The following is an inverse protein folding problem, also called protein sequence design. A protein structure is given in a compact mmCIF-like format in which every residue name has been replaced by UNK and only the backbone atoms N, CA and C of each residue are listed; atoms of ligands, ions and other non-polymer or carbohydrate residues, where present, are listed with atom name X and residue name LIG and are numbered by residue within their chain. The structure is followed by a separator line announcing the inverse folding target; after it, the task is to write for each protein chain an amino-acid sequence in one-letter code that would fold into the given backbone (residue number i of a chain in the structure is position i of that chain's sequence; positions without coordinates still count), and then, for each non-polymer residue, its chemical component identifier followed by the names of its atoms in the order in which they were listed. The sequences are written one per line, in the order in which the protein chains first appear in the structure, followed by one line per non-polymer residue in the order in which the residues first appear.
data_IF_636671361794
#
_entry.id   IF_636671361794
#
_cell.length_a   1.000
_cell.length_b   1.000
_cell.length_c   1.000
_cell.angle_alpha   90.00
_cell.angle_beta   90.00
_cell.angle_gamma   90.00
#
_symmetry.space_group_name_H-M   'P 1'
#
loop_
_entity.id
_entity.type
_entity.pdbx_description
1 polymer ?
#
# COMPACT_ATOMS: atom_id res chain seq x y z
N UNK A 1 8.13 -19.30 -58.99
CA UNK A 1 7.94 -20.95 -59.17
C UNK A 1 6.47 -22.11 -58.53
N UNK A 2 5.20 -21.91 -58.65
CA UNK A 2 4.09 -22.82 -59.26
C UNK A 2 4.04 -23.91 -58.08
N UNK A 3 3.20 -23.13 -57.47
CA UNK A 3 1.97 -23.86 -57.33
C UNK A 3 1.89 -25.92 -57.22
N UNK A 4 0.82 -26.09 -56.02
CA UNK A 4 -0.09 -26.90 -55.76
C UNK A 4 -0.79 -27.20 -54.56
N UNK A 5 -2.21 -26.93 -54.71
CA UNK A 5 -3.23 -27.26 -53.68
C UNK A 5 -3.71 -28.87 -54.72
N UNK A 6 -4.37 -29.39 -53.15
CA UNK A 6 -4.84 -30.98 -53.86
C UNK A 6 -6.51 -31.07 -52.73
N UNK A 7 -7.33 -31.09 -53.71
CA UNK A 7 -8.44 -31.09 -53.61
C UNK A 7 -8.85 -32.15 -52.98
N UNK A 8 -10.29 -31.04 -52.01
CA UNK A 8 -11.26 -32.33 -51.36
C UNK A 8 -12.17 -33.64 -52.48
N UNK A 9 -12.13 -34.97 -52.05
CA UNK A 9 -13.07 -35.41 -52.69
C UNK A 9 -14.00 -36.06 -51.97
N UNK A 10 -15.39 -35.67 -51.41
CA UNK A 10 -16.47 -35.55 -50.89
C UNK A 10 -17.07 -36.93 -51.25
N UNK A 11 -17.28 -38.04 -50.71
CA UNK A 11 -18.10 -39.59 -51.17
C UNK A 11 -19.09 -39.61 -49.87
N UNK A 12 -20.21 -39.40 -50.75
CA UNK A 12 -21.70 -39.45 -50.31
C UNK A 12 -22.17 -40.60 -50.51
N UNK A 13 -22.10 -41.80 -49.28
CA UNK A 13 -22.45 -42.82 -48.87
C UNK A 13 -23.90 -42.34 -48.63
N UNK A 14 -24.89 -43.35 -49.37
CA UNK A 14 -26.43 -43.30 -49.40
C UNK A 14 -26.39 -44.68 -48.11
N UNK A 15 -26.82 -45.01 -47.51
CA UNK A 15 -27.62 -45.91 -46.00
C UNK A 15 -29.25 -46.03 -46.43
N UNK A 16 -29.86 -47.02 -47.14
CA UNK A 16 -30.96 -46.92 -47.16
C UNK A 16 -31.34 -48.06 -45.67
N UNK A 17 -31.80 -47.57 -44.33
CA UNK A 17 -32.50 -48.15 -43.89
C UNK A 17 -34.14 -48.39 -43.74
N UNK A 18 -34.63 -49.58 -43.37
CA UNK A 18 -35.76 -49.79 -43.70
C UNK A 18 -36.35 -50.14 -42.10
N UNK A 19 -37.37 -49.12 -42.51
CA UNK A 19 -38.09 -49.06 -40.76
C UNK A 19 -39.53 -50.29 -40.39
N UNK A 20 -38.79 -50.65 -39.23
CA UNK A 20 -39.15 -51.38 -38.37
C UNK A 20 -40.25 -50.89 -37.50
N UNK A 21 -41.61 -51.04 -37.95
CA UNK A 21 -42.65 -50.71 -37.06
C UNK A 21 -42.44 -50.70 -35.80
N UNK A 22 -41.91 -50.18 -34.27
CA UNK A 22 -42.05 -50.49 -33.08
C UNK A 22 -43.26 -50.21 -32.22
N UNK A 23 -44.04 -51.39 -32.07
CA UNK A 23 -45.22 -50.84 -31.31
C UNK A 23 -44.83 -50.10 -29.71
N UNK A 24 -45.26 -49.25 -29.58
CA UNK A 24 -45.10 -48.24 -28.51
C UNK A 24 -46.20 -49.01 -27.42
N UNK A 25 -45.26 -49.47 -26.24
CA UNK A 25 -46.01 -50.02 -24.89
C UNK A 25 -46.56 -48.40 -24.34
N UNK A 26 -47.78 -47.84 -24.06
CA UNK A 26 -47.98 -47.13 -23.11
C UNK A 26 -47.07 -46.50 -21.58
N UNK A 27 -46.05 -45.81 -21.73
CA UNK A 27 -45.13 -45.36 -20.78
C UNK A 27 -46.39 -44.89 -19.63
N UNK A 28 -46.18 -45.55 -18.04
CA UNK A 28 -46.80 -45.24 -17.09
C UNK A 28 -46.44 -43.43 -16.92
N UNK A 29 -48.36 -42.64 -16.57
CA UNK A 29 -47.97 -41.17 -16.45
C UNK A 29 -46.93 -40.93 -15.03
N UNK A 30 -46.08 -40.33 -15.89
CA UNK A 30 -45.06 -39.43 -15.18
C UNK A 30 -45.67 -38.38 -14.07
N UNK A 31 -45.89 -38.72 -12.21
CA UNK A 31 -46.10 -38.11 -11.17
C UNK A 31 -45.64 -36.14 -11.92
N UNK A 32 -46.75 -35.52 -12.12
CA UNK A 32 -46.33 -34.37 -12.20
C UNK A 32 -44.81 -33.67 -10.88
N UNK A 33 -43.81 -33.46 -11.75
CA UNK A 33 -42.63 -32.86 -10.95
C UNK A 33 -43.07 -31.58 -9.81
N UNK A 34 -43.01 -31.76 -8.67
CA UNK A 34 -43.20 -30.69 -7.87
C UNK A 34 -42.71 -29.31 -8.18
N UNK A 35 -43.70 -28.18 -8.66
CA UNK A 35 -43.01 -26.96 -8.75
C UNK A 35 -42.09 -26.22 -7.92
N UNK A 36 -40.48 -25.89 -8.39
CA UNK A 36 -39.51 -25.97 -7.51
C UNK A 36 -40.47 -24.39 -6.42
N UNK A 37 -40.87 -24.54 -5.33
CA UNK A 37 -40.95 -23.40 -4.45
C UNK A 37 -39.76 -22.71 -4.38
N UNK A 38 -40.16 -21.06 -4.75
CA UNK A 38 -39.23 -20.16 -4.88
C UNK A 38 -37.72 -20.50 -3.30
N UNK A 39 -36.85 -20.74 -3.07
CA UNK A 39 -36.44 -20.75 -1.86
C UNK A 39 -36.47 -19.16 -1.34
N UNK A 40 -37.20 -18.74 -0.26
CA UNK A 40 -37.27 -17.65 0.83
C UNK A 40 -35.66 -17.02 0.46
N UNK A 41 -35.57 -15.71 -0.22
CA UNK A 41 -34.56 -15.07 -0.09
C UNK A 41 -33.43 -15.09 1.14
N UNK A 42 -32.27 -15.59 1.52
CA UNK A 42 -31.90 -15.61 2.67
C UNK A 42 -32.14 -14.20 3.77
N UNK A 43 -32.44 -13.87 4.74
CA UNK A 43 -33.26 -12.64 5.22
C UNK A 43 -31.53 -11.91 5.00
N UNK A 44 -31.46 -10.47 5.22
CA UNK A 44 -30.56 -9.49 5.44
C UNK A 44 -29.46 -10.12 6.84
N UNK A 45 -28.39 -10.70 6.38
CA UNK A 45 -27.88 -10.73 7.70
C UNK A 45 -27.41 -9.12 8.20
N UNK A 46 -27.94 -9.00 9.18
CA UNK A 46 -27.99 -7.58 10.21
C UNK A 46 -25.89 -7.36 10.63
N UNK A 47 -25.34 -7.04 9.42
CA UNK A 47 -24.09 -6.47 10.32
C UNK A 47 -23.96 -5.49 11.06
N UNK A 48 -23.08 -6.12 12.15
CA UNK A 48 -23.19 -4.93 13.37
C UNK A 48 -22.86 -3.84 12.45
N UNK A 49 -23.07 -2.63 13.52
CA UNK A 49 -23.08 -0.97 12.76
C UNK A 49 -20.83 -0.84 13.18
N UNK A 50 -20.18 -0.15 11.82
CA UNK A 50 -18.83 0.22 12.76
C UNK A 50 -18.88 0.65 13.61
N UNK A 51 -17.31 0.58 14.39
CA UNK A 51 -17.10 0.94 15.90
C UNK A 51 -16.96 2.27 15.75
N UNK A 52 -18.00 3.21 17.04
CA UNK A 52 -17.68 4.50 16.85
C UNK A 52 -15.96 5.01 17.26
N UNK A 53 -15.26 5.38 16.13
CA UNK A 53 -14.06 6.20 16.55
C UNK A 53 -14.06 7.54 16.70
N UNK A 54 -13.38 8.09 17.63
CA UNK A 54 -12.62 9.62 18.08
C UNK A 54 -11.97 9.63 17.42
N UNK A 55 -11.75 10.22 16.22
CA UNK A 55 -10.93 10.40 15.32
C UNK A 55 -11.73 11.61 14.35
N UNK A 56 -11.21 12.88 13.63
CA UNK A 56 -11.85 13.52 12.24
C UNK A 56 -11.81 12.91 11.18
N UNK A 57 -10.41 12.18 11.24
CA UNK A 57 -10.42 11.05 9.67
C UNK A 57 -10.13 9.80 10.25
N UNK A 58 -10.43 8.82 9.27
CA UNK A 58 -10.21 7.54 9.48
C UNK A 58 -10.74 6.50 8.52
N UNK A 59 -9.77 5.58 8.12
CA UNK A 59 -10.23 4.74 7.00
C UNK A 59 -9.83 3.50 7.49
N UNK A 60 -10.66 2.55 6.77
CA UNK A 60 -10.17 0.70 6.96
C UNK A 60 -10.05 0.24 5.68
N UNK A 61 -8.89 -0.01 5.33
CA UNK A 61 -8.94 -0.60 4.00
C UNK A 61 -8.27 -2.30 3.69
N UNK A 62 -8.97 -2.69 2.93
CA UNK A 62 -8.50 -4.15 2.60
C UNK A 62 -6.81 -3.94 1.89
N UNK A 63 -5.60 -4.40 2.62
CA UNK A 63 -4.59 -4.74 2.25
C UNK A 63 -4.30 -5.32 0.80
N UNK A 64 -5.26 -6.28 0.48
CA UNK A 64 -4.98 -7.06 -1.34
C UNK A 64 -5.76 -6.23 -2.07
N UNK A 65 -7.00 -5.58 -1.61
CA UNK A 65 -7.85 -5.52 -2.73
C UNK A 65 -7.68 -3.68 -2.90
N UNK A 66 -7.38 -3.24 -1.78
CA UNK A 66 -7.26 -1.65 -1.71
C UNK A 66 -9.15 -1.37 -1.66
N UNK A 67 -9.90 -1.96 -1.19
CA UNK A 67 -11.34 -1.65 -0.93
C UNK A 67 -11.65 -1.22 0.68
N UNK A 68 -11.93 0.06 0.14
CA UNK A 68 -12.50 0.84 1.51
C UNK A 68 -13.56 -0.16 2.58
N UNK A 69 -13.44 -0.62 3.54
CA UNK A 69 -13.95 -1.51 4.22
C UNK A 69 -15.32 -0.27 5.18
N UNK A 70 -14.58 0.70 6.09
CA UNK A 70 -14.57 2.17 6.73
C UNK A 70 -14.18 3.13 6.30
N UNK A 71 -14.77 4.26 6.16
CA UNK A 71 -14.19 5.49 6.24
C UNK A 71 -14.85 6.56 6.56
N UNK A 72 -14.22 7.72 7.12
CA UNK A 72 -15.11 8.89 7.48
C UNK A 72 -13.93 10.26 7.12
N UNK A 73 -14.19 11.05 6.55
CA UNK A 73 -13.79 12.14 5.83
C UNK A 73 -12.63 11.43 5.66
N UNK A 74 -12.08 10.31 4.36
CA UNK A 74 -10.49 9.54 4.59
C UNK A 74 -10.18 10.90 3.49
N UNK A 75 -10.71 11.74 3.38
CA UNK A 75 -10.29 12.76 1.83
C UNK A 75 -10.06 14.01 2.09
N UNK A 76 -9.93 14.06 3.48
CA UNK A 76 -9.30 15.63 4.22
C UNK A 76 -8.03 15.56 4.40
N UNK A 77 -7.96 16.98 4.07
CA UNK A 77 -6.52 17.18 4.08
C UNK A 77 -6.46 17.54 5.94
N UNK A 78 -5.64 16.72 6.59
CA UNK A 78 -4.96 17.17 8.10
C UNK A 78 -3.62 16.89 7.53
N UNK A 79 -3.04 18.07 8.72
CA UNK A 79 -1.36 17.68 9.63
C UNK A 79 -1.62 15.97 9.99
N UNK A 80 -0.29 15.82 9.31
CA UNK A 80 -0.21 14.23 9.64
C UNK A 80 0.67 14.06 10.86
N UNK A 81 1.61 15.07 11.20
CA UNK A 81 2.85 14.79 12.03
C UNK A 81 3.43 14.08 12.02
N UNK A 82 3.73 12.75 12.71
CA UNK A 82 4.62 11.89 12.78
C UNK A 82 4.25 10.94 11.65
N UNK A 83 3.19 10.77 10.97
CA UNK A 83 2.99 10.28 10.20
C UNK A 83 3.97 10.56 8.92
N UNK A 84 4.18 11.49 8.87
CA UNK A 84 5.01 11.93 7.84
C UNK A 84 6.03 11.12 7.45
N UNK A 85 6.34 10.54 8.66
CA UNK A 85 8.08 9.44 8.99
C UNK A 85 7.56 8.32 8.31
N UNK A 86 6.27 8.01 8.12
CA UNK A 86 6.54 6.42 7.11
C UNK A 86 6.88 6.85 5.25
N UNK A 87 6.61 8.06 4.95
CA UNK A 87 7.31 8.84 4.30
C UNK A 87 8.85 8.78 3.83
N UNK A 88 9.54 9.52 4.80
CA UNK A 88 10.71 9.37 4.91
C UNK A 88 11.13 7.88 5.32
N UNK A 89 10.55 7.42 5.77
CA UNK A 89 11.27 5.89 6.11
C UNK A 89 10.69 4.95 4.52
N UNK A 90 9.95 5.00 3.89
CA UNK A 90 9.96 5.15 2.49
C UNK A 90 10.57 5.07 1.51
N UNK A 91 11.03 6.75 1.20
CA UNK A 91 12.09 7.19 0.49
C UNK A 91 13.43 6.10 1.04
N UNK A 92 13.74 6.31 2.27
CA UNK A 92 15.23 5.58 2.61
C UNK A 92 15.09 4.17 2.13
N UNK A 93 14.29 3.57 2.63
CA UNK A 93 13.72 2.03 1.88
C UNK A 93 13.77 1.79 1.00
N UNK A 94 13.72 2.78 -0.20
CA UNK A 94 14.02 2.94 -2.13
C UNK A 94 15.24 3.00 -2.21
N UNK A 95 15.68 3.61 -1.57
CA UNK A 95 16.93 4.02 -1.62
C UNK A 95 18.05 2.70 -1.32
N UNK A 96 17.94 2.28 -0.21
CA UNK A 96 18.59 1.02 0.12
C UNK A 96 18.44 0.14 -1.03
N UNK A 97 16.78 -0.22 -1.69
CA UNK A 97 17.06 -1.28 -2.13
C UNK A 97 16.79 -0.91 -3.59
N UNK A 98 17.35 -0.10 -3.72
CA UNK A 98 17.75 0.95 -4.99
C UNK A 98 19.69 0.29 -5.38
N UNK A 99 20.12 0.04 -3.94
CA UNK A 99 21.79 0.34 -4.15
C UNK A 99 22.17 1.65 -3.73
N UNK A 100 21.80 3.27 -3.98
CA UNK A 100 22.07 4.25 -3.46
C UNK A 100 22.61 4.80 -2.48
N UNK A 101 22.20 4.17 -1.38
CA UNK A 101 23.29 3.37 -0.12
C UNK A 101 22.96 2.78 0.55
N UNK A 102 23.92 2.07 1.66
CA UNK A 102 23.67 1.22 2.72
C UNK A 102 23.64 1.26 4.07
N UNK A 103 22.93 -0.30 4.54
CA UNK A 103 23.11 0.19 5.82
C UNK A 103 23.79 0.87 6.91
N UNK A 104 25.08 0.28 6.28
CA UNK A 104 26.47 0.55 7.24
C UNK A 104 27.17 2.07 6.91
N UNK A 105 26.49 2.80 5.69
CA UNK A 105 27.17 3.93 5.48
C UNK A 105 26.69 4.85 6.76
N UNK A 106 28.01 5.50 6.92
CA UNK A 106 28.46 6.61 8.06
C UNK A 106 27.74 7.99 7.45
N UNK A 107 26.83 8.44 8.48
CA UNK A 107 26.31 9.98 7.99
C UNK A 107 26.85 10.72 8.89
N UNK A 108 27.71 11.52 8.82
CA UNK A 108 28.48 12.79 9.20
C UNK A 108 26.76 13.74 9.66
N UNK A 109 26.83 13.59 11.05
CA UNK A 109 25.58 14.72 11.34
C UNK A 109 25.87 16.28 11.64
N UNK A 110 24.68 17.22 10.52
CA UNK A 110 25.36 18.50 10.40
C UNK A 110 24.61 19.38 11.52
N UNK A 111 25.02 20.52 11.46
CA UNK A 111 24.39 21.44 12.77
C UNK A 111 22.76 21.62 12.20
N UNK A 112 22.15 21.13 11.37
CA UNK A 112 21.02 21.33 11.35
C UNK A 112 20.39 19.87 11.78
N UNK A 113 20.75 18.83 11.82
CA UNK A 113 20.62 17.60 12.40
C UNK A 113 20.97 17.31 13.55
N UNK A 114 21.31 18.69 14.44
CA UNK A 114 21.19 18.41 16.04
C UNK A 114 20.07 18.12 16.21
N UNK A 115 19.91 17.22 17.40
CA UNK A 115 18.85 16.94 18.03
C UNK A 115 19.19 18.50 19.41
N UNK A 116 19.16 19.22 19.61
CA UNK A 116 19.03 20.52 20.13
C UNK A 116 18.06 21.18 19.51
N UNK A 117 18.01 21.46 18.04
CA UNK A 117 17.14 22.12 17.61
C UNK A 117 16.12 21.52 17.25
N UNK A 118 15.75 20.20 18.19
CA UNK A 118 14.47 19.80 18.30
C UNK A 118 13.78 19.78 19.72
N UNK A 119 14.18 20.55 21.06
CA UNK A 119 14.10 20.34 22.36
C UNK A 119 12.62 20.01 22.99
N UNK A 120 11.49 20.59 22.59
CA UNK A 120 10.59 20.44 22.60
C UNK A 120 9.35 19.22 21.52
N UNK A 121 10.32 18.03 21.20
CA UNK A 121 9.92 17.00 20.22
C UNK A 121 10.57 15.56 20.39
N UNK A 122 10.21 14.65 19.12
CA UNK A 122 10.73 13.24 19.49
C UNK A 122 11.96 13.42 18.96
N UNK A 123 13.40 13.18 19.46
CA UNK A 123 14.25 12.69 18.95
C UNK A 123 15.36 11.79 19.60
N UNK A 124 16.53 11.20 18.30
CA UNK A 124 17.36 10.06 18.92
C UNK A 124 18.14 10.51 19.66
N UNK A 125 18.66 12.34 19.53
CA UNK A 125 19.87 12.79 20.83
C UNK A 125 21.03 12.62 19.71
N UNK A 126 21.19 12.44 18.51
CA UNK A 126 22.53 12.74 17.95
C UNK A 126 23.15 14.21 18.13
N UNK A 127 24.22 13.64 17.93
CA UNK A 127 24.96 15.37 17.98
C UNK A 127 26.22 15.69 16.78
N UNK A 128 26.60 16.73 16.43
CA UNK A 128 26.97 17.45 15.49
C UNK A 128 28.04 17.13 15.91
N UNK A 129 28.79 16.97 14.03
CA UNK A 129 30.09 15.86 14.18
C UNK A 129 29.98 14.38 14.21
N UNK A 130 29.21 13.84 14.46
CA UNK A 130 29.19 12.48 15.04
C UNK A 130 28.83 11.88 13.66
N UNK A 131 29.07 10.38 13.98
CA UNK A 131 28.83 9.84 12.36
C UNK A 131 27.94 8.30 12.87
N UNK A 132 26.84 8.28 12.30
CA UNK A 132 25.91 7.24 12.62
C UNK A 132 25.79 6.75 11.51
N UNK A 133 25.41 4.70 11.66
CA UNK A 133 24.84 4.39 10.56
C UNK A 133 23.91 4.38 10.17
N UNK A 134 22.98 4.69 8.96
CA UNK A 134 22.19 4.56 7.78
C UNK A 134 21.00 3.71 8.70
N UNK A 135 21.54 2.28 9.01
CA UNK A 135 20.38 1.34 9.81
C UNK A 135 19.83 2.26 11.07
N UNK A 136 21.13 2.54 11.80
CA UNK A 136 20.52 2.68 13.27
C UNK A 136 19.64 4.51 12.81
N UNK A 137 20.08 5.32 11.90
CA UNK A 137 18.93 6.88 11.68
C UNK A 137 17.32 6.51 10.81
N UNK A 138 17.88 5.06 10.17
CA UNK A 138 16.29 4.30 10.08
C UNK A 138 15.76 4.42 11.15
N UNK A 139 16.53 3.01 11.75
CA UNK A 139 15.65 2.55 13.19
C UNK A 139 15.30 4.21 14.21
N UNK A 140 16.23 4.80 14.13
CA UNK A 140 15.91 6.12 15.33
C UNK A 140 14.39 7.16 14.48
N UNK A 141 14.49 7.07 13.51
CA UNK A 141 13.14 7.22 12.76
C UNK A 141 12.10 6.58 13.05
N UNK A 142 11.93 5.57 12.70
CA UNK A 142 10.80 4.60 13.31
C UNK A 142 10.48 4.62 14.00
N UNK A 143 11.20 3.61 15.17
CA UNK A 143 11.14 3.49 16.63
C UNK A 143 11.09 4.50 17.49
N UNK A 144 11.73 5.71 17.64
CA UNK A 144 11.81 7.10 18.16
C UNK A 144 11.17 8.50 17.99
N UNK A 145 10.89 8.05 16.47
CA UNK A 145 9.88 9.08 15.90
C UNK A 145 11.02 10.24 16.11
N UNK A 146 12.45 10.44 15.47
CA UNK A 146 13.47 11.09 15.61
C UNK A 146 13.36 12.13 14.74
N UNK A 147 13.09 13.62 14.96
CA UNK A 147 13.00 14.21 14.06
C UNK A 147 14.68 14.87 13.42
N UNK A 148 15.57 14.72 14.49
CA UNK A 148 16.80 14.77 13.94
C UNK A 148 17.57 13.93 13.22
N UNK A 149 17.33 12.50 13.43
CA UNK A 149 17.45 11.61 12.61
C UNK A 149 16.99 11.86 10.98
N UNK A 150 15.85 12.29 11.04
CA UNK A 150 14.80 12.61 9.77
C UNK A 150 15.66 13.45 8.65
N UNK A 151 16.19 14.18 9.32
CA UNK A 151 16.97 15.81 9.02
C UNK A 151 18.10 14.98 7.97
N UNK A 152 18.87 14.08 9.27
CA UNK A 152 20.42 13.57 9.06
C UNK A 152 20.35 13.06 7.25
N UNK A 153 19.16 11.89 7.68
CA UNK A 153 18.93 11.09 6.52
C UNK A 153 18.34 11.94 4.80
N UNK A 154 17.45 13.15 5.20
CA UNK A 154 17.24 14.16 4.24
C UNK A 154 18.46 15.17 3.50
N UNK A 155 19.33 14.90 4.31
CA UNK A 155 20.11 15.78 3.94
C UNK A 155 21.73 14.81 3.13
N UNK A 156 21.99 13.47 3.70
CA UNK A 156 22.27 12.15 3.55
C UNK A 156 22.30 11.82 2.23
N UNK A 157 20.56 11.73 1.69
CA UNK A 157 20.09 11.31 0.38
C UNK A 157 20.07 12.20 -0.82
N UNK A 158 19.39 13.45 -0.10
CA UNK A 158 18.80 14.28 -1.45
C UNK A 158 19.95 16.04 -0.70
N UNK A 159 21.35 15.72 0.20
CA UNK A 159 22.01 16.85 0.39
C UNK A 159 21.19 18.01 0.95
N UNK A 160 19.70 18.23 0.65
CA UNK A 160 18.57 19.67 2.04
C UNK A 160 17.54 18.95 1.96
N UNK A 161 17.10 19.40 3.28
CA UNK A 161 15.58 18.49 3.36
C UNK A 161 14.51 19.26 2.81
N UNK A 162 15.01 20.44 1.89
CA UNK A 162 13.53 20.81 0.72
C UNK A 162 14.03 19.84 -0.85
N UNK A 163 15.11 19.55 -0.60
CA UNK A 163 15.52 18.62 -1.85
C UNK A 163 14.56 17.33 -1.64
N UNK A 164 14.77 16.55 -0.41
CA UNK A 164 14.45 15.45 0.14
C UNK A 164 12.84 15.48 0.42
N UNK A 165 11.95 16.47 0.83
CA UNK A 165 10.92 17.03 0.71
C UNK A 165 10.24 16.97 -0.61
N UNK A 166 10.97 17.54 -1.73
CA UNK A 166 10.73 17.23 -3.25
C UNK A 166 10.87 15.83 -3.50
N UNK A 167 11.59 15.24 -3.19
CA UNK A 167 11.53 13.70 -3.23
C UNK A 167 10.42 12.83 -2.97
N UNK A 168 10.03 13.26 -1.40
CA UNK A 168 9.11 12.61 -0.89
C UNK A 168 7.64 13.01 -1.50
N UNK A 169 7.21 14.07 -2.31
CA UNK A 169 6.04 14.31 -2.99
C UNK A 169 6.00 13.56 -4.51
N UNK A 170 7.77 14.13 -4.98
CA UNK A 170 7.47 12.64 -5.92
C UNK A 170 6.90 11.35 -5.93
N UNK A 171 7.40 10.23 -4.50
CA UNK A 171 7.25 9.19 -4.45
C UNK A 171 5.33 9.42 -3.95
N UNK A 172 4.81 10.60 -3.50
CA UNK A 172 3.36 10.77 -3.24
C UNK A 172 2.55 10.60 -4.33
N UNK A 173 3.07 10.90 -4.88
CA UNK A 173 2.69 11.37 -6.79
C UNK A 173 2.35 9.92 -7.55
N UNK A 174 3.33 9.34 -7.24
CA UNK A 174 3.65 7.77 -7.84
C UNK A 174 2.88 6.86 -7.14
N UNK A 175 3.03 6.59 -6.09
CA UNK A 175 1.93 5.86 -5.04
C UNK A 175 0.44 6.36 -5.11
N UNK A 176 -0.36 7.60 -5.78
CA UNK A 176 -1.46 8.05 -6.51
C UNK A 176 -1.68 8.98 -5.12
N UNK A 177 -1.00 9.17 -4.39
CA UNK A 177 -1.36 10.14 -2.86
C UNK A 177 -2.12 11.91 -3.43
N UNK A 178 -2.81 12.17 -3.61
CA UNK A 178 -3.42 13.61 -4.22
C UNK A 178 -3.76 14.12 -3.79
N UNK A 179 -3.88 13.54 -2.37
CA UNK A 179 -4.67 14.75 -0.89
C UNK A 179 -3.21 15.43 -0.34
N UNK A 180 -1.79 14.80 -0.49
CA UNK A 180 -0.96 14.74 -0.11
C UNK A 180 0.21 15.67 -0.82
N UNK A 181 0.92 16.60 0.40
CA UNK A 181 2.33 17.48 -0.30
C UNK A 181 3.21 17.55 1.40
N UNK A 182 4.43 17.33 1.61
CA UNK A 182 5.32 17.50 1.95
C UNK A 182 6.20 18.55 1.89
N UNK A 183 6.39 19.06 2.83
CA UNK A 183 7.59 20.42 2.75
C UNK A 183 8.83 20.11 3.87
N UNK A 184 8.23 19.27 4.88
CA UNK A 184 9.70 18.81 6.06
C UNK A 184 9.65 17.09 6.12
N UNK A 185 10.32 16.62 5.98
CA UNK A 185 11.08 14.82 6.21
C UNK A 185 10.28 14.73 8.05
N UNK A 186 10.02 15.35 9.02
CA UNK A 186 10.06 15.08 9.96
C UNK A 186 8.15 15.14 10.80
N UNK A 187 7.78 15.86 9.97
CA UNK A 187 5.73 16.41 10.36
C UNK A 187 6.07 16.47 11.24
N UNK A 188 6.35 18.17 11.40
CA UNK A 188 6.96 19.14 12.84
C UNK A 188 5.31 20.10 11.62
N UNK A 189 4.63 20.70 12.40
CA UNK A 189 3.36 21.94 11.95
C UNK A 189 4.01 22.66 10.38
N UNK A 190 3.58 23.03 9.50
CA UNK A 190 3.21 24.16 8.38
C UNK A 190 2.33 23.92 7.37
N UNK A 191 1.39 25.04 7.43
CA UNK A 191 -0.09 25.26 7.04
C UNK A 191 0.00 24.33 5.45
N UNK A 192 1.20 24.48 4.65
CA UNK A 192 1.28 23.61 3.40
C UNK A 192 1.64 22.04 3.53
N UNK A 193 1.90 21.65 4.98
CA UNK A 193 2.50 20.09 5.01
C UNK A 193 1.38 19.27 5.45
N UNK A 194 0.54 18.87 4.26
CA UNK A 194 -0.57 17.76 4.81
C UNK A 194 -1.05 16.72 4.22
N UNK A 195 -1.78 15.63 4.38
CA UNK A 195 -2.29 14.56 4.49
C UNK A 195 -3.65 13.88 4.31
N UNK A 196 -4.45 12.69 3.74
CA UNK A 196 -5.51 12.36 4.24
C UNK A 196 -5.58 11.14 4.40
N UNK A 197 -6.50 10.49 5.33
CA UNK A 197 -6.30 9.11 5.94
C UNK A 197 -6.11 8.31 4.58
N UNK A 198 -6.61 8.38 3.35
CA UNK A 198 -6.69 7.87 1.93
C UNK A 198 -5.10 7.47 1.90
N UNK A 199 -4.38 8.84 1.39
CA UNK A 199 -3.29 8.55 0.89
C UNK A 199 -2.26 7.80 2.00
N UNK A 200 -2.20 7.94 3.66
CA UNK A 200 -1.70 7.45 4.45
C UNK A 200 -2.07 5.87 4.16
N UNK A 201 -3.05 5.43 3.85
CA UNK A 201 -3.30 3.92 3.68
C UNK A 201 -2.65 3.54 2.81
N UNK A 202 -2.54 4.35 1.61
CA UNK A 202 -2.06 3.89 0.28
C UNK A 202 -0.13 3.60 0.40
N UNK A 203 0.20 4.45 1.61
CA UNK A 203 1.52 4.67 2.27
C UNK A 203 1.56 3.34 2.50
N UNK A 204 0.87 2.78 3.62
CA UNK A 204 1.00 2.38 4.68
C UNK A 204 1.01 0.65 3.47
N UNK A 205 0.01 0.37 2.59
CA UNK A 205 0.13 -0.40 1.70
C UNK A 205 1.00 -0.77 0.28
N UNK A 206 1.66 0.32 0.24
CA UNK A 206 3.13 0.76 -0.41
C UNK A 206 4.04 0.11 0.68
N UNK A 207 4.57 0.74 1.85
CA UNK A 207 5.51 0.27 2.82
C UNK A 207 5.40 -1.60 3.09
N UNK A 208 4.38 -2.14 3.05
CA UNK A 208 4.39 -3.32 3.46
C UNK A 208 4.08 -4.39 1.85
N UNK A 209 3.88 -4.29 1.02
CA UNK A 209 4.28 -4.32 -0.64
C UNK A 209 6.20 -4.37 -0.93
N UNK A 210 6.18 -3.05 -1.06
CA UNK A 210 7.72 -2.82 -1.91
C UNK A 210 8.74 -3.25 -0.79
N UNK A 211 8.86 -2.64 0.70
CA UNK A 211 9.95 -2.72 1.68
C UNK A 211 9.56 -3.47 2.56
N UNK A 212 9.23 -5.38 2.74
CA UNK A 212 8.91 -6.11 3.77
C UNK A 212 10.26 -5.85 4.72
N UNK A 213 11.28 -5.89 4.43
CA UNK A 213 12.50 -5.59 5.49
C UNK A 213 12.38 -4.24 6.43
N UNK A 214 11.95 -3.39 5.45
CA UNK A 214 11.85 -2.17 6.24
C UNK A 214 10.74 -1.98 7.24
N UNK A 215 9.22 -2.46 6.73
CA UNK A 215 8.25 -3.11 7.52
C UNK A 215 8.11 -3.52 8.64
N UNK A 216 9.28 -4.72 8.63
CA UNK A 216 9.83 -5.05 10.13
C UNK A 216 10.52 -4.45 11.21
N UNK A 217 11.33 -3.40 10.74
CA UNK A 217 11.48 -2.42 11.93
C UNK A 217 10.03 -1.66 13.26
N UNK A 218 8.92 -1.91 12.40
CA UNK A 218 8.04 -1.30 12.78
C UNK A 218 7.62 -2.00 13.88
N UNK A 219 7.74 -3.00 14.53
CA UNK A 219 7.44 -4.42 15.04
C UNK A 219 7.94 -4.05 15.96
N UNK A 220 9.66 -3.40 16.04
CA UNK A 220 10.38 -3.26 16.99
C UNK A 220 10.17 -2.26 18.02
N UNK A 221 9.95 -2.51 19.66
CA UNK A 221 9.88 -1.58 20.47
C UNK A 221 10.74 -0.80 21.15
N UNK A 222 12.00 -1.26 20.77
CA UNK A 222 13.29 -0.63 21.02
C UNK A 222 14.45 -0.31 20.55
N UNK A 223 15.04 -0.06 20.25
CA UNK A 223 16.77 -0.18 20.13
C UNK A 223 17.64 0.93 21.14
N UNK A 224 18.59 0.05 20.75
CA UNK A 224 20.37 1.15 21.52
C UNK A 224 21.30 1.09 20.19
N UNK A 225 21.76 2.31 20.32
CA UNK A 225 23.17 2.66 19.07
C UNK A 225 23.95 3.14 19.80
#
# INVERSE_FOLDING_TARGET
MKLAKPLLFCAAVALSMTAVAATTTPTPDALPKPDPRPMPAPAPVALPSPPQIAAKAFLLMDYHTGQILIGNNEHDRLPPASLTKMMTSYVIGQELKNGRIKPDDMVTISQNAWAKNYSDSSKMFIEVGKQVSVDNLNKGIIIQSGNDACIAMAEHIAGSEDSFASLMNQWAERLGMKETHFVNAHGLYNPDHYSSAYDMALLGQALIRDLPNEYAIYSQKDFTF
#
